data_IF_529829112734
#
_entry.id   IF_529829112734
#
_cell.length_a   1.000
_cell.length_b   1.000
_cell.length_c   1.000
_cell.angle_alpha   90.00
_cell.angle_beta   90.00
_cell.angle_gamma   90.00
#
_symmetry.space_group_name_H-M   'P 1'
#
loop_
_entity.id
_entity.type
_entity.pdbx_description
1 polymer ?
#
# COMPACT_ATOMS: atom_id res chain seq x y z
N UNK A 1 -21.15 -8.50 8.40
CA UNK A 1 -19.83 -7.97 8.26
C UNK A 1 -19.98 -6.55 8.27
N UNK A 2 -19.54 -5.61 9.49
CA UNK A 2 -19.75 -4.12 9.28
C UNK A 2 -19.10 -3.47 8.21
N UNK A 3 -19.73 -3.68 6.97
CA UNK A 3 -19.16 -2.38 5.99
C UNK A 3 -19.37 -1.45 7.06
N UNK A 4 -18.24 -0.53 6.93
CA UNK A 4 -17.58 0.32 7.46
C UNK A 4 -18.67 1.73 6.93
N UNK A 5 -19.79 1.70 7.17
CA UNK A 5 -20.82 2.68 6.52
C UNK A 5 -20.12 4.49 6.93
N UNK A 6 -19.01 4.63 7.78
CA UNK A 6 -18.77 5.86 7.69
C UNK A 6 -17.26 5.23 7.36
N UNK A 7 -16.33 5.00 6.62
CA UNK A 7 -15.34 4.97 6.21
C UNK A 7 -14.83 6.42 5.60
N UNK A 8 -13.62 7.20 6.35
CA UNK A 8 -13.50 8.52 6.62
C UNK A 8 -12.85 9.22 4.89
N UNK A 9 -12.37 7.72 4.28
CA UNK A 9 -11.81 7.96 2.80
C UNK A 9 -13.42 8.32 2.13
N UNK A 10 -14.33 7.93 2.36
CA UNK A 10 -15.74 8.39 1.20
C UNK A 10 -15.60 9.66 0.64
N UNK A 11 -15.64 10.29 1.88
CA UNK A 11 -15.97 12.06 1.71
C UNK A 11 -14.40 12.60 0.94
N UNK A 12 -13.50 11.84 0.78
CA UNK A 12 -12.21 12.47 0.35
C UNK A 12 -11.56 11.85 -1.18
N UNK A 13 -12.07 10.66 -1.31
CA UNK A 13 -11.72 9.49 -2.57
C UNK A 13 -11.35 10.68 -3.49
N UNK A 14 -11.92 11.53 -4.18
CA UNK A 14 -11.98 12.42 -5.72
C UNK A 14 -10.12 12.92 -4.82
N UNK A 15 -10.68 14.08 -3.79
CA UNK A 15 -9.47 14.66 -3.55
C UNK A 15 -8.16 14.14 -3.13
N UNK A 16 -8.19 12.60 -2.88
CA UNK A 16 -7.13 11.85 -2.78
C UNK A 16 -6.38 11.66 -4.05
N UNK A 17 -7.63 11.27 -4.85
CA UNK A 17 -7.05 10.63 -6.41
C UNK A 17 -6.47 11.76 -6.68
N UNK A 18 -6.83 13.17 -7.14
CA UNK A 18 -6.11 13.81 -7.87
C UNK A 18 -4.98 14.39 -7.17
N UNK A 19 -4.73 14.59 -5.50
CA UNK A 19 -3.28 14.77 -5.13
C UNK A 19 -2.40 13.97 -5.87
N UNK A 20 -2.43 12.84 -6.87
CA UNK A 20 -1.85 12.40 -7.40
C UNK A 20 -1.19 12.47 -9.02
N UNK A 21 -1.91 13.33 -9.49
CA UNK A 21 -2.20 14.25 -10.39
C UNK A 21 -1.05 15.47 -10.87
N UNK A 22 -1.56 16.25 -8.88
CA UNK A 22 -0.49 16.77 -8.48
C UNK A 22 0.62 16.86 -8.34
N UNK A 23 0.74 15.70 -7.97
CA UNK A 23 2.33 14.75 -7.42
C UNK A 23 2.76 14.11 -8.26
N UNK A 24 3.05 13.97 -9.93
CA UNK A 24 3.09 12.82 -10.73
C UNK A 24 4.37 12.23 -10.40
N UNK A 25 5.32 13.06 -10.39
CA UNK A 25 6.69 12.95 -9.65
C UNK A 25 6.73 11.97 -8.86
N UNK A 26 6.01 12.73 -7.44
CA UNK A 26 6.14 11.22 -6.03
C UNK A 26 5.56 10.49 -6.44
N UNK A 27 4.27 10.29 -7.05
CA UNK A 27 3.68 8.77 -7.62
C UNK A 27 4.11 7.78 -7.93
N UNK A 28 5.44 8.49 -9.34
CA UNK A 28 5.86 7.87 -9.88
C UNK A 28 7.29 7.12 -9.42
N UNK A 29 8.03 8.16 -8.69
CA UNK A 29 8.97 7.75 -7.66
C UNK A 29 8.77 6.30 -6.78
N UNK A 30 7.11 6.38 -5.88
CA UNK A 30 6.71 5.51 -5.29
C UNK A 30 6.21 4.25 -6.15
N UNK A 31 5.95 4.25 -7.19
CA UNK A 31 5.77 3.22 -8.32
C UNK A 31 6.79 2.70 -8.51
N UNK A 32 7.94 3.24 -8.99
CA UNK A 32 9.04 2.77 -9.02
C UNK A 32 9.68 1.33 -8.08
N UNK A 33 9.88 1.96 -7.20
CA UNK A 33 9.99 1.68 -5.52
C UNK A 33 9.44 0.07 -5.49
N UNK A 34 7.91 0.61 -5.60
CA UNK A 34 6.98 -0.94 -6.03
C UNK A 34 7.58 -2.19 -6.46
N UNK A 35 8.00 -1.16 -7.81
CA UNK A 35 7.92 -2.17 -9.06
C UNK A 35 9.21 -2.88 -9.10
N UNK A 36 10.24 -2.38 -8.42
CA UNK A 36 11.70 -2.58 -8.02
C UNK A 36 11.64 -4.51 -7.53
N UNK A 37 10.26 -4.82 -6.91
CA UNK A 37 10.27 -5.97 -6.24
C UNK A 37 9.11 -6.89 -6.86
N UNK A 38 8.49 -5.88 -7.91
CA UNK A 38 7.12 -6.65 -9.03
C UNK A 38 7.77 -7.93 -9.43
N UNK A 39 7.12 -9.26 -9.06
CA UNK A 39 7.33 -10.57 -10.03
C UNK A 39 6.96 -10.32 -11.58
N UNK A 40 7.39 -10.56 -12.61
CA UNK A 40 6.81 -10.61 -13.71
C UNK A 40 6.20 -11.03 -14.30
N UNK A 41 6.00 -11.93 -13.29
CA UNK A 41 4.18 -13.25 -14.09
C UNK A 41 3.91 -13.55 -12.73
N UNK A 42 2.90 -13.98 -12.34
CA UNK A 42 1.98 -14.17 -11.57
C UNK A 42 0.47 -13.65 -11.28
N UNK A 43 -0.44 -14.18 -10.26
CA UNK A 43 -1.65 -13.79 -10.28
C UNK A 43 -1.07 -12.59 -8.75
N UNK A 44 -1.91 -11.05 -8.72
CA UNK A 44 -1.48 -10.41 -7.73
C UNK A 44 -3.11 -10.08 -7.57
N UNK A 45 -2.72 -9.13 -6.14
CA UNK A 45 -3.98 -8.66 -5.71
C UNK A 45 -3.67 -7.29 -5.28
N UNK A 46 -4.08 -6.22 -4.47
CA UNK A 46 -4.30 -5.02 -4.05
C UNK A 46 -4.77 -5.31 -2.62
N UNK A 47 -4.29 -5.02 -1.61
CA UNK A 47 -5.32 -4.63 -0.62
C UNK A 47 -5.18 -3.57 0.09
N UNK A 48 -6.00 -2.76 -0.13
CA UNK A 48 -6.27 -1.53 0.15
C UNK A 48 -6.25 -0.63 -1.29
N UNK A 49 -6.92 -1.24 -2.30
CA UNK A 49 -6.49 -0.26 -3.75
C UNK A 49 -6.49 0.77 -3.79
N UNK A 50 -7.73 1.33 -3.04
CA UNK A 50 -7.93 2.87 -2.48
C UNK A 50 -8.29 3.09 -4.26
N UNK A 51 -8.41 3.99 -4.80
CA UNK A 51 -8.56 4.22 -6.25
C UNK A 51 -8.13 3.57 -7.16
N UNK A 52 -7.01 2.81 -6.80
CA UNK A 52 -6.36 2.58 -8.27
C UNK A 52 -5.41 2.54 -8.46
N UNK A 53 -4.82 3.61 -8.29
CA UNK A 53 -3.44 4.18 -8.70
C UNK A 53 -2.18 3.19 -8.98
N UNK A 54 -2.23 2.13 -7.91
CA UNK A 54 -1.24 1.37 -7.65
C UNK A 54 -1.21 0.81 -8.90
N UNK A 55 -2.53 -0.48 -8.77
CA UNK A 55 -2.71 -1.71 -8.99
C UNK A 55 -3.15 -0.93 -10.44
N UNK A 56 -3.67 -0.32 -11.19
CA UNK A 56 -3.73 0.19 -13.07
C UNK A 56 -2.24 0.26 -13.16
N UNK A 57 -1.15 1.12 -13.13
CA UNK A 57 -0.05 1.59 -13.60
C UNK A 57 0.88 0.18 -13.40
N UNK A 58 0.72 -0.95 -12.16
CA UNK A 58 1.34 -2.24 -12.09
C UNK A 58 1.20 -3.05 -12.92
N UNK A 59 -0.84 -3.08 -13.35
CA UNK A 59 -1.39 -4.20 -14.28
C UNK A 59 -1.97 -5.53 -13.72
N UNK A 60 -2.13 -4.51 -12.26
CA UNK A 60 -3.17 -5.87 -11.23
C UNK A 60 -4.33 -5.25 -11.57
N UNK A 61 -5.37 -6.46 -11.54
CA UNK A 61 -6.21 -6.41 -11.76
C UNK A 61 -7.53 -6.77 -11.11
N UNK A 62 -7.10 -7.71 -9.34
CA UNK A 62 -7.94 -7.16 -8.31
C UNK A 62 -6.92 -6.40 -7.30
N UNK A 63 -8.62 -5.88 -6.24
CA UNK A 63 -7.97 -5.45 -5.29
C UNK A 63 -9.27 -5.49 -4.07
N UNK A 64 -8.77 -4.85 -2.64
CA UNK A 64 -9.54 -4.92 -1.84
C UNK A 64 -9.70 -3.74 -1.20
N UNK A 65 -10.51 -3.34 -1.08
CA UNK A 65 -10.98 -1.79 -0.43
C UNK A 65 -12.46 -1.73 0.16
N UNK A 66 -12.48 -1.01 1.33
CA UNK A 66 -13.26 -0.87 2.13
C UNK A 66 -13.82 0.70 1.67
N UNK A 67 -13.54 1.08 1.87
CA UNK A 67 -14.24 2.72 0.61
C UNK A 67 -14.81 2.38 -0.48
N UNK A 68 -16.28 2.94 -0.60
CA UNK A 68 -16.93 1.98 -1.68
C UNK A 68 -16.93 3.13 -3.21
N UNK A 69 -16.51 4.32 -2.39
CA UNK A 69 -16.42 5.81 -3.29
C UNK A 69 -15.17 6.28 -3.55
N UNK A 70 -14.08 5.20 -3.38
CA UNK A 70 -12.39 4.86 -3.28
C UNK A 70 -12.92 3.75 -4.66
N UNK A 71 -13.16 2.50 -3.98
CA UNK A 71 -13.30 1.01 -5.12
C UNK A 71 -14.27 1.50 -6.46
N UNK A 72 -15.17 2.87 -6.36
CA UNK A 72 -15.88 3.35 -8.00
C UNK A 72 -14.87 3.59 -8.41
N UNK A 73 -14.23 4.61 -7.77
CA UNK A 73 -12.82 4.65 -8.89
C UNK A 73 -11.90 4.37 -9.52
N UNK A 74 -11.36 3.16 -8.81
CA UNK A 74 -10.57 1.96 -8.73
C UNK A 74 -11.26 0.75 -10.16
N UNK A 75 -12.81 0.77 -9.92
CA UNK A 75 -13.54 -0.41 -10.59
C UNK A 75 -13.51 0.49 -12.54
N UNK A 76 -13.23 2.27 -12.37
CA UNK A 76 -13.37 2.95 -13.38
C UNK A 76 -12.19 2.55 -13.80
N UNK A 77 -11.16 2.12 -13.40
CA UNK A 77 -9.48 1.90 -14.08
C UNK A 77 -9.77 0.54 -14.59
N UNK A 78 -10.71 -0.15 -14.55
CA UNK A 78 -10.97 -1.66 -14.67
C UNK A 78 -10.28 -2.81 -13.62
N UNK A 79 -10.47 -2.32 -12.37
CA UNK A 79 -9.90 -2.80 -11.19
C UNK A 79 -11.60 -3.86 -10.94
N UNK A 80 -11.28 -5.13 -10.59
CA UNK A 80 -12.20 -5.42 -9.80
C UNK A 80 -11.86 -5.83 -8.29
N UNK A 81 -12.52 -4.51 -7.97
CA UNK A 81 -13.20 -4.51 -6.62
C UNK A 81 -13.85 -5.36 -5.34
N UNK A 82 -13.25 -6.16 -4.54
CA UNK A 82 -14.11 -6.67 -3.36
C UNK A 82 -13.82 -5.40 -2.61
N UNK A 83 -15.29 -5.27 -2.30
CA UNK A 83 -15.57 -4.63 -0.87
C UNK A 83 -15.17 -5.37 0.26
N UNK A 84 -13.97 -4.86 1.22
CA UNK A 84 -13.62 -5.71 2.19
C UNK A 84 -12.54 -5.05 3.20
N UNK A 85 -12.02 -5.68 4.34
CA UNK A 85 -11.37 -5.14 5.25
C UNK A 85 -9.83 -6.09 5.31
N UNK A 86 -8.63 -5.92 5.26
CA UNK A 86 -7.51 -6.30 5.36
C UNK A 86 -7.33 -7.25 6.55
N UNK A 87 -7.99 -7.19 7.85
CA UNK A 87 -8.25 -8.21 8.51
C UNK A 87 -9.01 -9.17 8.41
N UNK A 88 -9.66 -9.28 7.33
CA UNK A 88 -10.59 -10.50 6.99
C UNK A 88 -10.90 -10.53 5.54
N UNK A 89 -9.76 -11.37 4.92
CA UNK A 89 -9.40 -11.16 3.51
C UNK A 89 -10.48 -12.34 3.00
N UNK A 90 -11.18 -12.53 1.95
CA UNK A 90 -12.67 -13.22 1.93
C UNK A 90 -12.12 -13.91 0.75
N UNK A 91 -10.90 -14.85 0.80
CA UNK A 91 -10.27 -15.15 0.03
C UNK A 91 -9.76 -17.01 0.22
N UNK A 92 -9.42 -17.76 -0.62
CA UNK A 92 -9.08 -19.01 0.01
C UNK A 92 -7.86 -18.70 0.13
N UNK A 93 -7.20 -19.51 1.23
CA UNK A 93 -5.60 -20.14 1.36
C UNK A 93 -4.99 -20.19 -0.37
N UNK A 94 -4.20 -19.40 0.45
CA UNK A 94 -2.68 -19.90 -0.90
C UNK A 94 -3.34 -19.42 -2.64
N UNK A 95 -4.00 -18.61 -2.48
CA UNK A 95 -4.79 -17.37 -4.09
C UNK A 95 -3.95 -17.16 -4.96
N UNK A 96 -2.91 -16.68 -4.23
CA UNK A 96 -2.43 -15.58 -5.12
C UNK A 96 -0.94 -15.42 -5.30
N UNK A 97 -0.04 -15.48 -5.95
CA UNK A 97 1.61 -15.28 -6.13
C UNK A 97 2.21 -14.60 -5.34
N UNK A 98 1.55 -12.76 -5.71
CA UNK A 98 2.18 -11.96 -4.74
C UNK A 98 0.67 -10.95 -4.04
N UNK A 99 1.43 -10.49 -3.20
CA UNK A 99 0.17 -9.27 -2.79
C UNK A 99 1.15 -7.81 -2.79
N UNK A 100 0.44 -6.87 -3.02
CA UNK A 100 0.97 -4.83 -2.47
C UNK A 100 -0.08 -4.61 -1.36
N UNK A 101 0.75 -4.12 -1.02
CA UNK A 101 0.08 -3.30 0.18
C UNK A 101 0.24 -1.53 0.13
N UNK A 102 -0.20 -0.68 -0.41
CA UNK A 102 1.16 0.17 -0.40
C UNK A 102 0.13 1.86 0.63
N UNK A 103 0.72 2.62 1.46
CA UNK A 103 0.61 3.22 2.23
C UNK A 103 -0.78 3.00 3.24
N UNK A 104 -1.01 1.39 3.31
CA UNK A 104 -2.64 1.03 3.92
C UNK A 104 -1.98 0.47 5.36
N UNK A 105 -0.83 0.75 6.10
CA UNK A 105 -0.55 -0.08 7.38
C UNK A 105 -1.19 1.09 8.37
N UNK A 106 -0.76 2.59 8.07
CA UNK A 106 -1.47 3.70 9.36
C UNK A 106 -2.84 3.48 9.41
N UNK A 107 -4.05 3.14 8.75
CA UNK A 107 -5.11 2.90 8.72
C UNK A 107 -5.59 1.67 8.87
N UNK A 108 -5.33 0.70 9.20
CA UNK A 108 -5.78 -0.90 9.78
C UNK A 108 -6.05 -0.50 11.12
N UNK A 109 -6.95 -1.21 11.58
CA UNK A 109 -7.19 -1.24 13.25
C UNK A 109 -6.04 -2.29 13.79
N UNK A 110 -6.05 -3.21 13.29
CA UNK A 110 -5.06 -4.67 13.54
C UNK A 110 -4.11 -5.00 12.40
N UNK A 111 -3.00 -4.48 12.66
CA UNK A 111 -1.99 -4.52 11.31
C UNK A 111 -1.18 -6.11 11.26
N UNK A 112 -1.11 -6.21 12.67
CA UNK A 112 -0.60 -7.84 12.88
C UNK A 112 -1.83 -9.10 12.45
N UNK A 113 -3.25 -8.62 12.49
CA UNK A 113 -4.59 -9.80 12.02
C UNK A 113 -4.16 -9.43 10.30
N UNK A 114 -4.23 -8.24 10.00
CA UNK A 114 -3.64 -7.70 8.63
C UNK A 114 -2.53 -8.64 8.10
N UNK A 115 -1.23 -8.72 8.45
CA UNK A 115 -0.53 -9.70 7.80
C UNK A 115 -0.85 -11.14 7.83
N UNK A 116 -1.86 -11.51 9.35
CA UNK A 116 -1.09 -13.12 9.24
C UNK A 116 -2.87 -13.33 7.58
N UNK A 117 -3.60 -12.70 7.69
CA UNK A 117 -4.49 -12.56 6.33
C UNK A 117 -3.90 -12.97 4.87
N UNK A 118 -3.04 -11.41 4.71
CA UNK A 118 -2.04 -11.44 3.66
C UNK A 118 -1.04 -13.25 3.65
N UNK A 119 -0.49 -13.47 4.43
CA UNK A 119 0.39 -14.48 4.82
C UNK A 119 -0.29 -15.60 4.09
N UNK A 120 -1.62 -15.66 4.54
CA UNK A 120 -2.30 -16.94 4.15
C UNK A 120 -3.05 -17.20 3.22
N UNK A 121 -3.65 -15.67 2.23
CA UNK A 121 -3.68 -15.91 1.31
C UNK A 121 -2.80 -16.25 -0.33
N UNK A 122 -1.37 -15.62 0.38
CA UNK A 122 -0.05 -15.89 -0.68
C UNK A 122 0.52 -17.63 -1.37
N UNK A 123 0.77 -17.51 -2.06
CA UNK A 123 1.37 -19.19 -2.16
C UNK A 123 2.69 -19.59 -1.21
N UNK A 124 2.65 -20.88 -1.22
CA UNK A 124 3.99 -20.79 -0.79
C UNK A 124 5.27 -20.62 -1.38
N UNK A 125 6.50 -19.42 -1.51
CA UNK A 125 7.61 -19.12 -1.96
C UNK A 125 6.83 -18.15 -3.07
N UNK A 126 5.42 -17.30 -2.66
CA UNK A 126 4.87 -16.07 -3.25
C UNK A 126 5.71 -14.85 -2.13
N UNK A 127 5.31 -13.79 -2.76
CA UNK A 127 5.94 -12.43 -1.93
C UNK A 127 4.67 -11.63 -1.44
N UNK A 128 4.94 -10.47 -0.65
CA UNK A 128 4.34 -9.39 -0.14
C UNK A 128 5.33 -8.42 -0.53
N UNK A 129 4.45 -7.03 -1.25
CA UNK A 129 5.39 -6.43 -1.38
C UNK A 129 4.61 -5.17 -0.71
N UNK A 130 5.49 -4.80 0.53
CA UNK A 130 4.94 -3.16 1.22
C UNK A 130 5.37 -2.00 0.56
N UNK A 131 4.61 -1.42 0.43
CA UNK A 131 4.52 0.67 0.58
C UNK A 131 4.50 0.94 1.98
N UNK A 132 5.70 2.06 2.47
CA UNK A 132 5.48 2.49 3.51
C UNK A 132 5.71 3.68 3.58
N UNK A 133 5.19 4.73 4.47
CA UNK A 133 5.81 6.14 4.43
C UNK A 133 6.74 5.94 5.50
N UNK A 134 7.90 6.59 5.42
CA UNK A 134 8.73 6.84 6.48
C UNK A 134 8.27 7.83 7.53
N UNK A 135 7.62 7.25 8.91
CA UNK A 135 7.24 8.41 10.13
C UNK A 135 7.44 9.75 9.84
N UNK A 136 8.94 9.85 9.74
CA UNK A 136 9.86 11.38 10.14
C UNK A 136 10.23 11.98 8.72
N UNK A 137 9.55 10.74 7.35
CA UNK A 137 9.95 11.65 5.96
C UNK A 137 8.99 13.09 5.73
N UNK A 138 9.05 13.67 5.07
CA UNK A 138 8.64 14.80 5.00
C UNK A 138 7.41 14.43 3.89
N UNK A 139 7.17 13.32 3.33
CA UNK A 139 6.02 12.81 2.85
C UNK A 139 4.72 12.60 3.56
N UNK A 140 4.99 11.72 4.61
CA UNK A 140 4.47 11.44 5.77
C UNK A 140 3.89 12.99 6.47
N UNK A 141 4.61 13.71 6.43
CA UNK A 141 4.52 15.43 6.86
C UNK A 141 3.56 16.17 6.40
N UNK A 142 4.13 16.02 4.85
CA UNK A 142 2.79 16.89 3.40
C UNK A 142 1.46 15.62 3.46
N UNK A 143 1.55 14.75 3.86
CA UNK A 143 0.45 13.82 3.79
C UNK A 143 -0.35 13.77 5.22
N UNK A 144 -0.16 14.45 6.07
CA UNK A 144 -0.28 15.08 7.83
C UNK A 144 -0.82 16.15 7.88
N UNK A 145 -0.22 16.99 6.74
CA UNK A 145 -0.34 18.82 7.24
C UNK A 145 -1.55 19.18 6.09
N UNK A 146 -2.24 18.30 5.15
CA UNK A 146 -3.89 18.10 4.98
C UNK A 146 -4.48 18.17 6.40
N UNK A 147 -4.78 18.96 7.10
CA UNK A 147 -5.28 18.65 8.47
C UNK A 147 -6.41 19.28 8.86
N UNK A 148 -7.64 19.13 7.59
CA UNK A 148 -8.88 19.53 7.74
C UNK A 148 -9.73 17.97 7.57
N UNK A 149 -8.49 17.05 7.56
CA UNK A 149 -9.29 15.43 6.93
C UNK A 149 -9.45 14.41 8.00
N UNK A 150 -10.31 14.21 8.73
CA UNK A 150 -10.34 13.24 9.98
C UNK A 150 -9.76 11.75 9.58
N UNK A 151 -9.61 11.74 8.01
CA UNK A 151 -8.54 10.41 7.72
C UNK A 151 -7.41 10.51 8.41
N UNK A 152 -6.50 11.37 7.89
CA UNK A 152 -5.25 11.59 8.71
C UNK A 152 -4.77 11.88 10.28
N UNK A 153 -6.04 11.77 10.41
CA UNK A 153 -5.46 12.29 12.44
C UNK A 153 -5.69 10.82 13.32
N UNK A 154 -6.33 9.84 12.28
CA UNK A 154 -6.06 8.30 13.14
C UNK A 154 -4.92 7.64 12.45
N UNK A 155 -4.09 8.15 11.39
CA UNK A 155 -3.09 7.41 10.73
C UNK A 155 -1.59 7.36 11.50
N UNK A 156 -1.47 5.91 12.04
CA UNK A 156 -0.50 5.30 12.71
C UNK A 156 0.71 4.73 11.52
N UNK A 157 1.72 5.55 11.50
CA UNK A 157 3.14 5.52 10.93
C UNK A 157 3.53 4.64 11.63
N UNK A 158 4.46 3.81 11.06
CA UNK A 158 5.99 2.82 11.54
C UNK A 158 7.14 2.90 11.37
N UNK A 159 7.87 2.71 12.03
CA UNK A 159 9.46 2.54 11.25
C UNK A 159 9.64 1.38 10.73
N UNK A 160 10.22 1.51 9.83
CA UNK A 160 10.39 0.27 8.77
C UNK A 160 10.90 -0.99 9.47
N UNK A 161 11.77 -0.87 10.29
CA UNK A 161 12.35 -1.79 11.41
C UNK A 161 11.19 -2.47 12.35
N UNK A 162 10.13 -1.63 12.50
CA UNK A 162 8.72 -2.26 13.01
C UNK A 162 7.99 -3.12 12.47
N UNK A 163 8.00 -2.44 10.94
CA UNK A 163 6.93 -2.94 10.07
C UNK A 163 7.85 -4.34 9.64
N UNK A 164 9.51 -4.37 9.35
CA UNK A 164 9.66 -5.80 9.53
C UNK A 164 9.60 -6.80 10.53
N UNK A 165 9.60 -6.56 11.70
CA UNK A 165 9.25 -7.53 13.06
C UNK A 165 7.72 -7.42 12.84
N UNK A 166 7.37 -6.88 12.45
CA UNK A 166 5.76 -6.64 12.48
C UNK A 166 5.54 -8.39 11.35
N UNK A 167 6.22 -8.21 10.48
CA UNK A 167 6.32 -9.20 8.83
C UNK A 167 6.52 -10.34 9.52
N UNK A 168 7.84 -10.32 10.35
CA UNK A 168 8.72 -11.56 10.86
C UNK A 168 7.61 -12.53 12.12
N UNK A 169 6.83 -11.56 12.69
CA UNK A 169 6.01 -12.25 13.75
C UNK A 169 4.91 -13.03 13.18
N UNK A 170 4.72 -12.77 11.99
CA UNK A 170 3.46 -13.33 10.54
C UNK A 170 3.95 -14.29 9.95
N UNK A 171 4.92 -14.60 9.79
CA UNK A 171 5.51 -15.73 9.31
C UNK A 171 6.47 -15.19 7.54
N UNK A 172 6.97 -13.95 7.37
CA UNK A 172 7.17 -13.81 6.50
C UNK A 172 9.00 -14.20 7.17
N UNK A 173 9.94 -14.01 5.93
CA UNK A 173 11.29 -14.02 5.41
C UNK A 173 11.43 -13.55 4.47
N UNK A 174 12.89 -13.49 4.19
CA UNK A 174 13.53 -13.03 2.95
C UNK A 174 13.66 -11.57 2.27
N UNK A 175 13.67 -10.29 3.84
CA UNK A 175 13.38 -9.29 3.38
C UNK A 175 14.57 -8.51 2.98
N UNK A 176 13.56 -7.55 1.73
CA UNK A 176 14.75 -6.52 1.21
C UNK A 176 13.82 -4.87 0.81
N UNK A 177 14.56 -3.91 0.96
CA UNK A 177 14.16 -3.03 1.06
C UNK A 177 14.45 -2.16 -0.02
N UNK A 178 13.52 -1.43 -0.83
CA UNK A 178 14.73 0.13 -1.31
C UNK A 178 13.31 0.92 -1.15
N UNK A 179 14.24 2.34 -1.66
CA UNK A 179 13.41 3.83 -0.76
C UNK A 179 13.90 4.59 -1.84
N UNK A 180 13.01 5.65 -2.24
CA UNK A 180 12.89 6.28 -3.19
C UNK A 180 12.66 7.95 -2.04
N UNK A 181 12.36 9.19 -2.70
CA UNK A 181 12.09 10.42 -2.36
C UNK A 181 13.34 10.70 -0.99
N UNK A 182 14.17 10.85 -1.47
CA UNK A 182 15.35 11.27 -0.89
C UNK A 182 15.87 12.74 -0.80
N UNK A 183 15.72 13.12 -1.84
CA UNK A 183 16.35 14.39 -2.64
C UNK A 183 14.89 15.15 -2.50
N UNK A 184 13.51 15.10 -2.43
CA UNK A 184 12.35 14.99 -2.63
C UNK A 184 12.05 16.29 -3.54
N UNK A 185 12.61 15.80 -4.78
CA UNK A 185 12.44 16.48 -6.09
C UNK A 185 11.06 16.62 -6.81
N UNK A 186 10.46 17.52 -6.64
CA UNK A 186 9.05 16.89 -7.23
C UNK A 186 9.59 17.28 -8.70
N UNK A 187 9.78 17.36 -9.60
CA UNK A 187 10.21 17.95 -11.07
C UNK A 187 11.01 16.81 -11.49
N UNK A 188 11.09 15.32 -10.47
CA UNK A 188 12.29 14.36 -10.78
C UNK A 188 12.09 13.40 -10.49
N UNK A 189 11.25 12.55 -11.40
CA UNK A 189 11.90 10.73 -10.94
C UNK A 189 12.75 10.15 -10.03
N UNK A 190 12.14 10.04 -9.12
CA UNK A 190 13.42 9.17 -8.26
C UNK A 190 13.65 7.68 -8.65
N UNK A 191 15.03 7.36 -9.01
CA UNK A 191 14.55 5.68 -9.25
C UNK A 191 15.23 5.05 -7.54
N UNK A 192 14.73 3.69 -7.74
CA UNK A 192 14.86 3.24 -6.28
C UNK A 192 16.34 2.85 -5.88
N UNK A 193 16.65 2.75 -4.72
CA UNK A 193 17.93 2.50 -4.02
C UNK A 193 17.95 1.83 -3.28
N UNK A 194 18.66 0.77 -2.95
CA UNK A 194 18.57 -0.49 -1.84
C UNK A 194 18.91 -0.04 -0.42
N UNK A 195 18.14 -0.18 0.73
CA UNK A 195 18.41 -0.18 1.97
C UNK A 195 16.98 0.84 2.12
N UNK A 196 16.89 1.63 3.44
CA UNK A 196 15.62 2.17 3.64
C UNK A 196 15.86 3.41 4.71
N UNK A 197 17.86 3.87 5.00
CA UNK A 197 17.68 4.90 5.87
C UNK A 197 18.07 6.18 5.29
N UNK A 198 16.94 6.55 4.44
CA UNK A 198 17.27 8.19 3.69
C UNK A 198 15.84 8.84 3.28
N UNK A 199 14.86 7.60 2.31
CA UNK A 199 14.13 7.89 2.17
C UNK A 199 12.90 8.38 2.41
N UNK A 200 12.18 9.17 1.70
CA UNK A 200 10.38 9.41 2.71
C UNK A 200 9.61 7.76 2.38
N UNK A 201 10.02 7.43 1.02
CA UNK A 201 9.21 6.30 0.92
C UNK A 201 9.53 5.25 0.79
N UNK A 202 9.33 3.98 1.11
CA UNK A 202 10.31 2.61 1.40
C UNK A 202 9.49 1.34 0.73
N UNK A 203 9.92 0.45 -0.28
CA UNK A 203 9.57 -0.51 -0.56
C UNK A 203 10.37 -1.98 -0.06
N UNK A 204 9.44 -2.64 0.57
CA UNK A 204 9.73 -3.83 1.59
C UNK A 204 9.11 -5.01 0.86
N UNK A 205 10.19 -6.25 0.28
CA UNK A 205 9.57 -7.38 -0.10
C UNK A 205 9.47 -8.09 1.14
N UNK A 206 8.86 -9.20 1.43
CA UNK A 206 8.34 -10.26 2.01
C UNK A 206 7.99 -11.54 1.60
N UNK A 207 9.11 -12.24 1.88
CA UNK A 207 8.75 -13.91 1.32
C UNK A 207 7.80 -14.90 2.28
N UNK A 208 6.98 -15.15 1.13
CA UNK A 208 6.40 -16.89 2.29
C UNK A 208 7.03 -17.87 2.21
#
# INVERSE_FOLDING_TARGET
>A
MEIVKNNPFNTVAKEYDQWFDSNESIFFSELEAVKYFMPKYGEGIEIGVGTGRFASELGIKQGVEPSEQMAEIARERGIEVKIGIAENLEFADESFDFVIMVAVDPFVNDIQKTYHEIFRIIRKGGKLIVGTLHKDGEVAKKYMAMKDSEVYKSAKFHAVDETINQLKTSGFGGFRTCQTLIEMNQNKIEKPVPLHDKGSFVAIEALK
#
